data_IF_057495248942
#
_entry.id   IF_057495248942
#
_cell.length_a   1.000
_cell.length_b   1.000
_cell.length_c   1.000
_cell.angle_alpha   90.00
_cell.angle_beta   90.00
_cell.angle_gamma   90.00
#
_symmetry.space_group_name_H-M   'P 1'
#
loop_
_entity.id
_entity.type
_entity.pdbx_description
1 polymer ?
#
# COMPACT_ATOMS: atom_id res chain seq x y z
N UNK A 1 -38.92 -26.21 40.34
CA UNK A 1 -37.40 -25.32 40.49
C UNK A 1 -36.67 -26.07 39.09
N UNK A 2 -36.44 -25.75 37.63
CA UNK A 2 -35.23 -26.13 36.90
C UNK A 2 -35.02 -24.90 36.45
N UNK A 3 -33.84 -24.05 36.47
CA UNK A 3 -33.30 -22.87 35.77
C UNK A 3 -32.85 -22.74 34.57
N UNK A 4 -33.27 -21.43 33.78
CA UNK A 4 -32.45 -21.87 32.10
C UNK A 4 -30.42 -21.39 32.41
N UNK A 5 -29.64 -22.73 32.30
CA UNK A 5 -28.41 -22.31 31.63
C UNK A 5 -28.41 -21.80 29.98
N UNK A 6 -28.64 -20.68 29.60
CA UNK A 6 -28.04 -19.88 28.92
C UNK A 6 -26.90 -19.17 28.54
N UNK A 7 -25.36 -20.04 28.39
CA UNK A 7 -24.49 -19.64 28.28
C UNK A 7 -24.42 -18.93 26.78
N UNK A 8 -24.18 -17.40 26.72
CA UNK A 8 -24.52 -16.77 25.74
C UNK A 8 -22.96 -16.98 24.88
N UNK A 9 -22.85 -17.96 24.33
CA UNK A 9 -21.66 -17.99 23.82
C UNK A 9 -21.53 -17.24 22.54
N UNK A 10 -20.50 -15.96 23.09
CA UNK A 10 -19.52 -14.76 21.90
C UNK A 10 -19.29 -15.28 20.62
N UNK A 11 -20.50 -15.52 19.58
CA UNK A 11 -20.04 -16.00 18.08
C UNK A 11 -18.87 -15.41 17.47
N UNK A 12 -17.74 -15.28 17.72
CA UNK A 12 -17.08 -14.71 16.97
C UNK A 12 -17.34 -15.10 15.31
N UNK A 13 -17.67 -14.49 14.33
CA UNK A 13 -18.06 -14.49 13.22
C UNK A 13 -16.86 -15.19 12.67
N UNK A 14 -17.10 -16.46 12.27
CA UNK A 14 -16.05 -17.40 11.44
C UNK A 14 -16.02 -16.43 9.88
N UNK A 15 -14.99 -16.32 9.19
CA UNK A 15 -14.49 -15.65 8.14
C UNK A 15 -14.88 -16.53 7.20
N UNK A 16 -15.63 -16.98 6.00
CA UNK A 16 -15.58 -17.51 5.10
C UNK A 16 -15.12 -17.36 4.35
N UNK A 17 -14.35 -18.53 4.12
CA UNK A 17 -13.09 -18.37 2.80
C UNK A 17 -13.32 -19.38 1.36
N UNK A 18 -14.41 -19.77 1.94
CA UNK A 18 -14.88 -20.85 0.42
C UNK A 18 -14.60 -19.94 -0.97
N UNK A 19 -15.08 -18.61 -1.01
CA UNK A 19 -15.27 -17.83 -2.04
C UNK A 19 -13.64 -17.78 -2.95
N UNK A 20 -12.70 -18.08 -2.42
CA UNK A 20 -11.42 -17.60 -2.82
C UNK A 20 -11.09 -19.34 -3.41
N UNK A 21 -11.60 -20.21 -3.26
CA UNK A 21 -11.00 -21.45 -3.45
C UNK A 21 -11.75 -22.14 -4.85
N UNK A 22 -13.65 -21.53 -4.30
CA UNK A 22 -14.41 -22.52 -5.17
C UNK A 22 -14.14 -22.26 -6.60
N UNK A 23 -14.89 -23.44 -7.49
CA UNK A 23 -14.92 -23.29 -8.82
C UNK A 23 -15.80 -22.29 -8.95
N UNK A 24 -15.15 -21.58 -10.50
CA UNK A 24 -16.26 -20.08 -11.15
C UNK A 24 -16.51 -20.42 -12.24
N UNK A 25 -18.02 -20.17 -12.69
CA UNK A 25 -18.43 -19.90 -14.16
C UNK A 25 -17.43 -18.86 -14.68
N UNK A 26 -17.21 -19.21 -16.23
CA UNK A 26 -16.90 -18.14 -16.86
C UNK A 26 -17.85 -17.08 -17.45
N UNK A 27 -19.37 -17.31 -17.32
CA UNK A 27 -20.35 -16.51 -17.50
C UNK A 27 -20.74 -15.45 -16.53
N UNK A 28 -20.76 -16.29 -15.09
CA UNK A 28 -20.36 -15.65 -13.65
C UNK A 28 -19.38 -14.25 -13.90
N UNK A 29 -18.07 -14.63 -13.98
CA UNK A 29 -16.97 -14.05 -14.21
C UNK A 29 -16.77 -12.54 -15.39
N UNK A 30 -17.92 -12.91 -16.27
CA UNK A 30 -17.79 -12.04 -17.66
C UNK A 30 -18.98 -11.36 -17.30
N UNK A 31 -19.82 -11.63 -16.63
CA UNK A 31 -21.11 -10.40 -16.13
C UNK A 31 -20.55 -9.64 -14.81
N UNK A 32 -19.77 -10.14 -14.19
CA UNK A 32 -18.76 -9.37 -13.38
C UNK A 32 -17.72 -8.14 -13.84
N UNK A 33 -17.13 -8.65 -14.56
CA UNK A 33 -16.78 -7.60 -15.67
C UNK A 33 -16.82 -7.03 -15.81
N UNK A 34 -18.39 -6.95 -16.69
CA UNK A 34 -19.27 -5.96 -17.66
C UNK A 34 -19.54 -4.66 -16.30
N UNK A 35 -20.01 -5.45 -15.50
CA UNK A 35 -20.61 -4.43 -14.30
C UNK A 35 -19.18 -3.72 -13.31
N UNK A 36 -18.28 -4.10 -13.64
CA UNK A 36 -16.98 -3.42 -12.70
C UNK A 36 -16.43 -2.16 -13.79
N UNK A 37 -16.72 -2.76 -15.26
CA UNK A 37 -16.38 -1.91 -16.51
C UNK A 37 -17.34 -0.61 -16.26
N UNK A 38 -19.00 -0.70 -16.26
CA UNK A 38 -19.66 0.06 -15.95
C UNK A 38 -19.71 1.17 -14.66
N UNK A 39 -19.36 0.37 -13.42
CA UNK A 39 -19.16 1.34 -12.23
C UNK A 39 -18.03 2.04 -12.71
N UNK A 40 -17.08 1.59 -12.88
CA UNK A 40 -15.51 2.39 -12.86
C UNK A 40 -14.80 2.57 -14.52
N UNK A 41 -15.35 3.05 -15.65
CA UNK A 41 -14.81 3.48 -17.07
C UNK A 41 -13.52 4.21 -16.35
N UNK A 42 -12.60 3.44 -17.55
CA UNK A 42 -11.44 4.19 -17.40
C UNK A 42 -11.18 5.36 -17.67
N UNK A 43 -10.37 5.77 -17.32
CA UNK A 43 -10.09 7.49 -17.61
C UNK A 43 -10.25 7.72 -19.40
N UNK A 44 -10.16 8.55 -20.16
CA UNK A 44 -9.87 8.32 -21.62
C UNK A 44 -8.57 8.41 -21.86
N UNK A 45 -7.61 8.81 -21.19
CA UNK A 45 -6.01 8.53 -21.04
C UNK A 45 -5.80 7.13 -21.49
N UNK A 46 -6.14 6.58 -20.18
CA UNK A 46 -5.91 5.11 -20.06
C UNK A 46 -6.55 4.25 -21.34
N UNK A 47 -7.68 4.76 -21.69
CA UNK A 47 -8.92 4.33 -22.56
C UNK A 47 -7.67 4.31 -23.72
N UNK A 48 -7.13 5.44 -24.51
CA UNK A 48 -6.33 5.89 -25.34
C UNK A 48 -5.12 4.63 -25.07
N UNK A 49 -4.48 4.65 -23.81
CA UNK A 49 -3.26 3.60 -23.73
C UNK A 49 -3.62 2.20 -24.21
N UNK A 50 -5.12 1.51 -23.55
CA UNK A 50 -5.29 0.13 -23.69
C UNK A 50 -5.61 0.33 -25.27
N UNK A 51 -6.75 1.26 -25.93
CA UNK A 51 -6.61 1.34 -27.91
C UNK A 51 -5.40 1.19 -28.47
N UNK A 52 -4.20 1.75 -28.01
CA UNK A 52 -2.88 1.89 -28.45
C UNK A 52 -2.56 0.49 -28.30
N UNK A 53 -2.41 -0.08 -27.06
CA UNK A 53 -1.99 -1.72 -27.09
C UNK A 53 -2.69 -2.73 -27.44
N UNK A 54 -4.11 -2.96 -28.18
CA UNK A 54 -5.54 -3.16 -28.85
C UNK A 54 -4.93 -3.00 -30.70
N UNK A 55 -4.73 -1.88 -30.76
CA UNK A 55 -4.43 -0.95 -32.03
C UNK A 55 -2.94 -1.84 -32.72
N UNK A 56 -1.92 -1.88 -31.60
CA UNK A 56 -0.71 -2.79 -32.12
C UNK A 56 -0.79 -4.14 -32.15
N UNK A 57 -1.67 -4.43 -31.06
CA UNK A 57 -2.05 -6.06 -31.38
C UNK A 57 -2.46 -5.80 -33.10
N UNK A 58 -3.32 -5.50 -33.40
CA UNK A 58 -4.32 -5.27 -34.48
C UNK A 58 -3.72 -5.35 -35.69
N UNK A 59 -2.44 -4.39 -35.86
CA UNK A 59 -1.74 -3.93 -36.78
C UNK A 59 -0.53 -5.01 -36.82
N UNK A 60 -0.40 -5.71 -36.02
CA UNK A 60 0.63 -6.77 -36.22
C UNK A 60 0.05 -8.14 -36.73
N UNK A 61 -1.23 -7.84 -36.69
CA UNK A 61 -2.11 -9.48 -37.14
C UNK A 61 -2.59 -8.66 -38.62
N UNK A 62 -2.70 -7.42 -38.51
CA UNK A 62 -3.24 -6.73 -40.15
C UNK A 62 -1.68 -6.84 -40.96
N UNK A 63 -0.63 -6.65 -40.30
CA UNK A 63 0.61 -7.14 -41.20
C UNK A 63 0.67 -8.23 -41.28
N UNK A 64 0.67 -9.47 -40.55
CA UNK A 64 0.95 -10.49 -41.00
C UNK A 64 -0.12 -10.82 -41.97
N UNK A 65 -1.33 -10.67 -41.78
CA UNK A 65 -2.20 -10.82 -43.25
C UNK A 65 -2.38 -10.06 -44.32
N UNK A 66 -1.34 -8.93 -44.37
CA UNK A 66 -1.37 -8.44 -45.49
C UNK A 66 -0.10 -9.02 -46.28
N UNK A 67 0.78 -9.70 -45.24
CA UNK A 67 2.09 -9.82 -46.09
C UNK A 67 1.55 -11.76 -46.69
N UNK A 68 0.60 -11.93 -45.99
CA UNK A 68 0.13 -13.21 -46.55
C UNK A 68 0.25 -13.71 -48.16
N UNK A 69 -0.61 -12.74 -48.53
CA UNK A 69 -0.94 -12.92 -50.38
C UNK A 69 0.73 -12.77 -50.75
N UNK A 70 1.26 -11.80 -50.40
CA UNK A 70 2.91 -12.17 -50.94
C UNK A 70 3.57 -13.01 -50.82
N UNK A 71 3.42 -13.74 -49.52
CA UNK A 71 3.95 -14.53 -49.10
C UNK A 71 3.57 -15.61 -50.42
N UNK A 72 2.44 -15.52 -50.81
CA UNK A 72 1.78 -16.75 -51.43
C UNK A 72 2.22 -16.71 -53.14
N UNK A 73 2.54 -15.17 -53.60
CA UNK A 73 2.70 -14.74 -54.92
C UNK A 73 4.33 -15.12 -54.47
N UNK A 74 5.52 -15.04 -53.83
CA UNK A 74 6.61 -15.62 -53.71
C UNK A 74 6.85 -16.47 -53.82
N UNK A 75 5.96 -17.85 -53.26
CA UNK A 75 5.83 -19.11 -53.43
C UNK A 75 5.88 -19.44 -54.88
N UNK A 76 5.33 -18.66 -55.99
CA UNK A 76 5.19 -19.11 -57.03
C UNK A 76 5.97 -18.04 -58.00
N UNK A 77 7.20 -17.21 -57.65
CA UNK A 77 8.40 -16.73 -58.29
C UNK A 77 9.29 -16.49 -57.91
N UNK A 78 10.33 -16.61 -58.26
CA UNK A 78 11.82 -15.96 -59.00
C UNK A 78 12.75 -15.34 -57.54
N UNK A 79 12.49 -15.94 -56.27
CA UNK A 79 13.78 -15.08 -55.09
C UNK A 79 14.41 -16.73 -55.03
N UNK A 80 16.32 -16.72 -55.31
CA UNK A 80 16.66 -17.81 -54.40
C UNK A 80 16.60 -18.13 -53.30
N UNK A 81 16.35 -19.64 -52.97
CA UNK A 81 15.81 -20.50 -52.17
C UNK A 81 16.08 -20.24 -51.06
N UNK A 82 17.62 -19.86 -50.72
CA UNK A 82 18.17 -19.58 -48.74
C UNK A 82 17.62 -17.91 -48.50
N UNK A 83 16.89 -17.15 -49.60
CA UNK A 83 16.59 -15.83 -49.38
C UNK A 83 15.11 -15.84 -48.99
N UNK A 84 14.38 -16.96 -49.63
CA UNK A 84 12.91 -17.15 -49.64
C UNK A 84 12.99 -18.02 -47.97
N UNK A 85 13.51 -18.98 -47.93
CA UNK A 85 13.44 -19.95 -46.84
C UNK A 85 14.13 -19.04 -45.32
N UNK A 86 15.15 -17.97 -45.29
CA UNK A 86 15.00 -17.67 -43.96
C UNK A 86 14.10 -16.56 -43.38
N UNK A 87 13.19 -15.35 -44.84
CA UNK A 87 11.89 -14.66 -44.61
C UNK A 87 11.23 -15.78 -44.14
N UNK A 88 10.52 -16.63 -45.02
CA UNK A 88 9.62 -17.65 -44.52
C UNK A 88 9.74 -18.18 -43.11
N UNK A 89 10.97 -18.51 -42.70
CA UNK A 89 11.16 -18.48 -41.12
C UNK A 89 11.37 -17.81 -39.91
N UNK A 90 11.64 -16.31 -40.83
CA UNK A 90 11.54 -15.26 -39.72
C UNK A 90 9.81 -14.66 -39.68
N UNK A 91 9.12 -14.54 -40.69
CA UNK A 91 7.91 -14.71 -40.51
C UNK A 91 6.97 -15.38 -39.99
N UNK A 92 7.31 -16.56 -40.28
CA UNK A 92 6.72 -17.54 -39.11
C UNK A 92 6.81 -17.65 -37.74
N UNK A 93 8.06 -17.71 -37.73
CA UNK A 93 8.57 -17.18 -36.25
C UNK A 93 7.85 -15.74 -35.59
N UNK A 94 8.00 -14.62 -36.15
CA UNK A 94 6.98 -13.49 -35.89
C UNK A 94 5.71 -13.99 -34.83
N UNK A 95 5.07 -14.38 -36.68
CA UNK A 95 3.44 -14.93 -36.13
C UNK A 95 3.64 -15.77 -34.94
N UNK A 96 4.50 -16.88 -34.57
CA UNK A 96 3.90 -17.78 -33.67
C UNK A 96 4.40 -16.99 -32.31
N UNK A 97 5.28 -15.95 -32.39
CA UNK A 97 5.45 -15.04 -30.98
C UNK A 97 4.70 -14.29 -30.91
N UNK A 98 4.06 -13.66 -31.52
CA UNK A 98 2.96 -12.58 -31.72
C UNK A 98 1.55 -13.35 -31.12
N UNK A 99 1.27 -14.66 -31.52
CA UNK A 99 0.03 -15.55 -30.97
C UNK A 99 0.23 -15.24 -29.51
N UNK A 100 1.98 -16.47 -29.15
CA UNK A 100 2.12 -16.40 -28.09
C UNK A 100 2.04 -15.75 -26.56
N UNK A 101 2.07 -14.60 -27.26
CA UNK A 101 1.71 -12.75 -26.49
C UNK A 101 0.85 -12.92 -26.24
N UNK A 102 -0.33 -12.76 -27.67
CA UNK A 102 -1.39 -12.63 -26.88
C UNK A 102 -1.94 -13.52 -26.26
N UNK A 103 -2.05 -14.89 -26.56
CA UNK A 103 -2.69 -15.85 -25.63
C UNK A 103 -2.06 -15.38 -24.05
N UNK A 104 -0.93 -15.26 -23.70
CA UNK A 104 -0.59 -15.14 -22.69
C UNK A 104 -0.98 -13.68 -21.57
N UNK A 105 -1.53 -12.68 -22.85
CA UNK A 105 -1.96 -11.54 -22.14
C UNK A 105 -3.53 -12.07 -22.10
N UNK A 106 -4.45 -12.72 -22.72
CA UNK A 106 -5.47 -13.31 -22.53
C UNK A 106 -5.47 -14.38 -21.54
N UNK A 107 -4.56 -15.07 -21.66
CA UNK A 107 -4.95 -15.87 -20.13
C UNK A 107 -4.20 -15.35 -18.77
N UNK A 108 -3.25 -14.42 -18.73
CA UNK A 108 -3.60 -13.13 -17.98
C UNK A 108 -4.41 -12.44 -17.42
N UNK A 109 -5.11 -11.77 -18.49
CA UNK A 109 -6.49 -11.19 -18.58
C UNK A 109 -7.39 -11.96 -17.75
N UNK A 110 -7.91 -13.00 -17.90
CA UNK A 110 -8.56 -14.44 -17.44
C UNK A 110 -8.32 -15.08 -16.26
N UNK A 111 -6.97 -15.08 -15.77
CA UNK A 111 -6.95 -15.47 -14.85
C UNK A 111 -6.93 -14.11 -13.60
N UNK A 112 -6.39 -12.86 -13.63
CA UNK A 112 -6.83 -11.32 -12.89
C UNK A 112 -8.52 -11.34 -13.07
N UNK A 113 -8.98 -11.47 -13.82
CA UNK A 113 -10.71 -11.47 -13.44
C UNK A 113 -11.48 -12.57 -12.66
N UNK A 114 -10.61 -13.54 -12.68
CA UNK A 114 -11.17 -14.59 -12.21
C UNK A 114 -10.43 -14.54 -10.60
N UNK A 115 -9.75 -14.07 -10.44
CA UNK A 115 -9.44 -13.56 -9.32
C UNK A 115 -10.22 -12.69 -8.57
N UNK A 116 -9.93 -11.38 -9.63
CA UNK A 116 -10.75 -10.01 -8.60
C UNK A 116 -12.50 -10.74 -8.34
N UNK A 117 -13.23 -11.68 -9.13
CA UNK A 117 -14.05 -11.80 -8.81
C UNK A 117 -14.15 -13.08 -7.80
N UNK A 118 -13.83 -13.96 -7.62
CA UNK A 118 -13.35 -14.78 -6.12
C UNK A 118 -13.43 -13.50 -4.38
N UNK A 119 -12.61 -12.47 -5.15
CA UNK A 119 -11.99 -11.83 -3.92
C UNK A 119 -13.10 -10.79 -3.70
N UNK A 120 -14.05 -10.44 -4.85
CA UNK A 120 -15.27 -9.86 -4.45
C UNK A 120 -16.03 -10.40 -3.87
N UNK A 121 -16.54 -11.69 -4.23
CA UNK A 121 -17.71 -12.79 -3.58
C UNK A 121 -17.28 -12.86 -1.90
N UNK A 122 -16.01 -12.89 -1.98
CA UNK A 122 -15.42 -13.05 -0.77
C UNK A 122 -15.49 -12.37 0.14
N UNK A 123 -15.59 -10.60 -0.33
CA UNK A 123 -15.90 -9.51 0.61
C UNK A 123 -17.13 -9.86 0.70
N UNK A 124 -17.94 -9.76 -0.20
CA UNK A 124 -19.21 -10.00 -0.25
C UNK A 124 -19.65 -10.65 1.19
N UNK A 125 -19.32 -12.02 1.18
CA UNK A 125 -20.12 -13.04 2.16
C UNK A 125 -19.58 -12.78 3.03
N UNK A 126 -18.60 -12.37 3.70
CA UNK A 126 -18.28 -11.54 5.10
C UNK A 126 -18.34 -10.39 5.48
N UNK A 127 -19.52 -9.57 4.51
CA UNK A 127 -20.23 -8.31 4.97
C UNK A 127 -19.06 -7.48 4.91
N UNK A 128 -18.11 -7.59 4.23
CA UNK A 128 -17.12 -6.54 3.46
C UNK A 128 -17.49 -5.68 1.81
N UNK A 129 -17.08 -4.46 1.68
CA UNK A 129 -17.02 -4.12 0.04
C UNK A 129 -15.77 -4.48 -0.59
N UNK A 130 -16.30 -4.52 -2.30
CA UNK A 130 -15.28 -4.59 -2.58
C UNK A 130 -14.77 -3.89 -3.76
N UNK A 131 -13.86 -3.07 -3.90
CA UNK A 131 -13.63 -2.19 -4.80
C UNK A 131 -12.35 -2.07 -5.83
N UNK A 132 -12.63 -2.52 -7.11
CA UNK A 132 -11.69 -2.98 -8.11
C UNK A 132 -9.90 -1.94 -8.28
N UNK A 133 -10.88 -0.64 -8.41
CA UNK A 133 -9.61 0.39 -8.65
C UNK A 133 -9.59 1.82 -7.78
N UNK A 134 -8.95 2.14 -7.53
CA UNK A 134 -9.10 3.65 -7.17
C UNK A 134 -7.43 4.62 -7.12
N UNK A 135 -7.96 5.37 -8.21
CA UNK A 135 -7.01 6.12 -8.34
C UNK A 135 -6.11 7.12 -7.55
N UNK A 136 -4.77 7.56 -7.22
CA UNK A 136 -4.81 8.57 -6.42
C UNK A 136 -5.34 8.46 -4.49
N UNK A 137 -5.43 7.28 -4.30
CA UNK A 137 -6.04 7.66 -2.93
C UNK A 137 -5.05 7.93 -2.14
N UNK A 138 -6.31 8.86 -0.88
CA UNK A 138 -5.86 10.09 -0.13
C UNK A 138 -5.75 9.51 1.49
N UNK A 139 -4.68 8.22 1.49
CA UNK A 139 -4.64 7.82 2.41
C UNK A 139 -3.37 8.62 3.08
N UNK A 140 -3.18 8.84 4.62
CA UNK A 140 -1.89 10.13 5.24
C UNK A 140 -0.68 9.05 5.32
N UNK A 141 -0.61 7.55 4.94
CA UNK A 141 0.22 6.81 4.83
C UNK A 141 1.59 7.37 3.99
N UNK A 142 2.61 6.97 4.36
CA UNK A 142 3.90 7.17 3.58
C UNK A 142 4.13 7.34 2.20
N UNK A 143 3.57 5.59 1.93
CA UNK A 143 3.80 4.77 0.56
C UNK A 143 2.53 5.88 -0.42
N UNK A 144 1.61 6.43 0.15
CA UNK A 144 0.66 7.32 -0.43
C UNK A 144 0.92 8.00 -0.99
N UNK A 145 1.80 9.24 -0.54
CA UNK A 145 2.48 10.39 -0.68
C UNK A 145 3.86 10.37 -1.82
N UNK A 146 3.63 9.11 -2.63
CA UNK A 146 5.44 9.28 -3.56
C UNK A 146 4.68 8.59 -4.91
N UNK A 147 5.33 9.94 -5.45
CA UNK A 147 5.74 8.91 -7.00
C UNK A 147 4.12 9.29 -7.95
N UNK A 148 4.58 9.10 -9.11
CA UNK A 148 3.17 9.29 -10.19
C UNK A 148 2.22 8.27 -10.04
N UNK A 149 1.05 8.25 -11.05
CA UNK A 149 0.14 7.20 -11.57
C UNK A 149 -0.15 6.04 -10.29
N UNK A 150 -0.32 6.82 -8.98
CA UNK A 150 -0.37 6.10 -7.81
C UNK A 150 -1.90 5.50 -8.08
N UNK A 151 -2.28 4.11 -7.54
CA UNK A 151 -3.71 3.52 -7.61
C UNK A 151 -3.49 2.27 -6.62
N UNK A 152 -4.28 2.30 -6.04
CA UNK A 152 -4.86 0.80 -4.97
C UNK A 152 -5.93 -0.03 -6.24
N UNK A 153 -6.06 -1.50 -5.58
CA UNK A 153 -6.31 -2.17 -6.32
C UNK A 153 -6.67 -3.42 -5.87
N UNK A 154 -8.18 -4.25 -5.99
CA UNK A 154 -8.48 -5.03 -5.08
C UNK A 154 -8.58 -4.87 -3.85
N UNK A 155 -9.41 -3.69 -3.73
CA UNK A 155 -10.05 -3.28 -2.60
C UNK A 155 -10.52 -3.82 -1.37
N UNK A 156 -10.51 -4.65 -0.31
CA UNK A 156 -11.46 -5.07 0.59
C UNK A 156 -11.71 -4.36 1.49
N UNK A 157 -12.75 -3.82 1.86
CA UNK A 157 -13.31 -2.96 3.07
C UNK A 157 -14.17 -3.63 4.22
N UNK A 158 -13.90 -3.75 5.44
CA UNK A 158 -14.55 -3.52 6.51
C UNK A 158 -14.72 -2.53 7.19
N UNK A 159 -15.96 -2.59 7.66
CA UNK A 159 -16.60 -0.96 8.48
C UNK A 159 -17.03 -1.21 9.62
N UNK A 160 -17.31 -2.71 10.12
CA UNK A 160 -17.37 -2.96 11.36
C UNK A 160 -16.92 -4.34 11.77
N UNK A 161 -15.80 -3.96 13.14
CA UNK A 161 -16.36 -2.95 14.42
C UNK A 161 -15.80 -1.80 13.92
N UNK A 162 -14.65 -1.73 13.28
CA UNK A 162 -13.72 -0.77 12.67
C UNK A 162 -13.93 -0.99 11.46
N UNK A 163 -13.57 0.61 10.13
CA UNK A 163 -12.99 0.71 9.79
C UNK A 163 -11.13 -0.10 8.89
N UNK A 164 -11.36 -1.18 8.68
CA UNK A 164 -10.41 -1.92 7.90
C UNK A 164 -10.30 -1.67 6.44
N UNK A 165 -8.75 -1.57 5.56
CA UNK A 165 -8.99 -1.48 4.07
C UNK A 165 -7.66 -2.24 3.66
N UNK A 166 -8.17 -3.91 3.18
CA UNK A 166 -6.66 -4.26 2.82
C UNK A 166 -7.03 -3.83 0.87
N UNK A 167 -5.63 -3.79 0.89
CA UNK A 167 -5.45 -3.26 -0.98
C UNK A 167 -4.25 -3.51 -1.13
N UNK A 168 -4.24 -3.93 -2.70
CA UNK A 168 -2.65 -3.96 -3.14
C UNK A 168 -2.42 -2.50 -4.20
N UNK A 169 -1.01 -1.74 -4.17
CA UNK A 169 -0.75 -0.43 -3.96
C UNK A 169 0.39 -0.15 -4.70
N UNK A 170 0.09 0.74 -6.30
CA UNK A 170 1.26 0.48 -7.20
C UNK A 170 1.66 2.20 -7.69
N UNK A 171 2.95 2.71 -7.64
CA UNK A 171 2.85 3.65 -8.03
C UNK A 171 4.50 3.88 -9.03
N UNK A 172 4.51 4.86 -9.96
CA UNK A 172 5.69 5.05 -10.78
C UNK A 172 6.75 6.18 -9.72
N UNK A 173 8.07 6.27 -9.86
CA UNK A 173 9.03 6.58 -9.36
C UNK A 173 10.07 7.18 -10.31
N UNK A 174 10.75 8.19 -10.55
CA UNK A 174 11.55 8.88 -11.35
C UNK A 174 11.47 9.46 -12.45
N UNK A 175 11.97 10.29 -13.41
CA UNK A 175 11.71 11.17 -14.61
C UNK A 175 12.34 10.33 -16.07
N UNK A 176 11.10 10.69 -16.91
CA UNK A 176 10.45 10.08 -17.91
C UNK A 176 11.34 8.66 -18.13
N UNK A 177 11.85 8.26 -19.26
CA UNK A 177 11.93 6.66 -19.56
C UNK A 177 12.79 5.61 -18.39
N UNK A 178 12.85 6.15 -17.67
CA UNK A 178 13.14 5.61 -16.49
C UNK A 178 12.89 5.08 -15.00
N UNK A 179 11.08 5.14 -15.15
CA UNK A 179 10.27 4.92 -14.61
C UNK A 179 10.30 3.84 -13.69
N UNK A 180 10.73 3.51 -12.42
CA UNK A 180 10.49 2.48 -11.58
C UNK A 180 9.13 2.03 -11.09
N UNK A 181 8.53 1.08 -11.17
CA UNK A 181 7.82 0.69 -10.78
C UNK A 181 7.40 0.12 -9.33
N UNK A 182 6.73 0.35 -8.47
CA UNK A 182 6.51 0.02 -6.74
C UNK A 182 5.72 -0.13 -6.73
N UNK A 183 5.31 -1.64 -5.87
CA UNK A 183 4.22 -2.11 -5.75
C UNK A 183 4.47 -3.09 -4.24
N UNK A 184 3.48 -2.72 -3.35
CA UNK A 184 2.89 -3.19 -2.30
C UNK A 184 1.87 -3.86 -2.18
N UNK A 185 1.50 -4.67 -0.73
CA UNK A 185 0.11 -4.51 -0.72
C UNK A 185 0.33 -4.18 0.90
N UNK A 186 -1.12 -3.74 1.22
CA UNK A 186 -0.72 -2.82 2.28
C UNK A 186 -2.54 -3.17 3.22
N UNK A 187 -2.39 -3.21 4.53
CA UNK A 187 -4.20 -2.64 5.32
C UNK A 187 -3.66 -1.62 6.00
N UNK A 188 -4.88 -0.73 6.02
CA UNK A 188 -4.88 0.59 6.06
C UNK A 188 -6.26 0.35 7.22
N UNK A 189 -5.95 0.89 9.07
CA UNK A 189 -6.40 0.30 9.76
C UNK A 189 -7.43 2.23 10.15
N UNK A 190 -8.44 1.84 10.63
CA UNK A 190 -8.59 3.21 11.22
C UNK A 190 -8.89 3.17 12.87
N UNK A 191 -8.23 4.51 13.41
CA UNK A 191 -7.83 3.88 14.84
C UNK A 191 -8.65 4.93 15.51
N UNK A 192 -9.19 4.48 17.00
CA UNK A 192 -10.25 5.37 17.53
C UNK A 192 -9.70 6.87 18.15
N UNK A 193 -8.43 6.72 18.15
CA UNK A 193 -8.06 8.24 18.70
C UNK A 193 -6.26 8.11 18.08
N UNK A 194 -6.27 9.66 17.46
CA UNK A 194 -5.13 9.89 17.08
C UNK A 194 -4.06 9.75 17.87
N UNK A 195 -2.64 9.21 17.04
CA UNK A 195 -1.43 8.89 17.55
C UNK A 195 -0.22 9.74 16.95
N UNK A 196 0.82 9.51 17.59
CA UNK A 196 1.79 10.23 17.53
C UNK A 196 2.72 9.20 15.81
N UNK A 197 3.47 10.15 14.85
CA UNK A 197 3.93 9.51 13.83
C UNK A 197 4.44 8.83 13.84
N UNK A 198 4.88 7.22 13.94
CA UNK A 198 5.95 6.08 14.20
C UNK A 198 6.20 4.97 12.90
N UNK A 199 6.84 5.21 12.73
CA UNK A 199 7.63 3.87 11.82
C UNK A 199 8.38 2.55 12.52
N UNK A 200 7.64 1.67 12.30
CA UNK A 200 8.38 0.40 12.77
C UNK A 200 9.03 -0.23 10.91
N UNK A 201 10.36 -0.15 10.79
CA UNK A 201 11.23 -1.10 9.75
C UNK A 201 11.37 -2.22 10.22
N UNK A 202 10.66 -3.23 9.87
CA UNK A 202 10.96 -4.44 9.92
C UNK A 202 12.12 -5.41 9.59
N UNK A 203 13.45 -5.94 9.98
CA UNK A 203 14.43 -5.79 10.23
C UNK A 203 14.18 -7.60 9.07
N UNK A 204 13.37 -8.31 9.77
CA UNK A 204 12.88 -9.12 8.69
C UNK A 204 12.79 -9.22 7.09
N UNK A 205 12.42 -8.41 6.99
CA UNK A 205 11.85 -8.12 5.66
C UNK A 205 13.14 -7.70 4.76
N UNK A 206 13.85 -7.42 5.13
CA UNK A 206 15.00 -6.49 4.61
C UNK A 206 16.48 -7.24 4.30
N UNK A 207 15.96 -8.25 3.55
CA UNK A 207 16.69 -9.45 2.89
C UNK A 207 18.30 -8.34 1.96
N UNK A 208 17.97 -6.89 1.48
CA UNK A 208 18.71 -5.70 1.18
C UNK A 208 18.61 -4.38 1.33
N UNK A 209 18.88 -4.15 2.33
CA UNK A 209 18.12 -2.62 3.17
C UNK A 209 17.17 -2.30 3.04
N UNK A 210 16.66 -1.27 4.16
CA UNK A 210 15.51 -0.54 4.01
C UNK A 210 14.12 0.10 3.00
N UNK A 211 13.41 -0.60 3.03
CA UNK A 211 12.50 -0.67 1.51
C UNK A 211 11.65 0.17 2.11
N UNK A 212 11.25 0.61 2.94
CA UNK A 212 9.94 2.12 2.56
C UNK A 212 10.88 3.65 1.13
N UNK A 213 9.67 4.32 1.40
CA UNK A 213 10.10 4.79 -0.03
C UNK A 213 11.01 5.91 -0.22
N UNK A 214 11.23 6.30 1.76
CA UNK A 214 12.26 7.51 2.13
C UNK A 214 13.52 7.24 3.17
N UNK A 215 14.13 7.22 2.97
CA UNK A 215 15.00 6.96 3.65
C UNK A 215 14.84 8.01 4.90
N UNK A 216 14.27 7.49 5.74
CA UNK A 216 14.14 8.45 7.14
C UNK A 216 15.40 8.95 7.52
N UNK A 217 15.04 9.83 8.44
CA UNK A 217 16.73 10.44 9.07
C UNK A 217 17.04 9.54 9.78
N UNK A 218 18.47 9.53 10.36
CA UNK A 218 19.00 8.59 11.34
C UNK A 218 18.83 9.21 12.44
N UNK A 219 18.57 10.30 12.55
CA UNK A 219 18.05 11.54 13.52
C UNK A 219 17.15 11.41 14.43
N UNK A 220 16.11 10.69 13.55
CA UNK A 220 14.79 10.24 13.87
C UNK A 220 14.57 8.77 14.61
N UNK A 221 15.78 7.93 14.73
CA UNK A 221 15.68 6.47 14.98
C UNK A 221 16.00 6.34 16.34
N UNK A 222 14.71 6.19 17.03
CA UNK A 222 14.50 5.50 18.77
C UNK A 222 15.21 3.92 18.57
N UNK A 223 16.23 3.91 19.57
CA UNK A 223 15.94 2.31 20.24
C UNK A 223 15.86 2.24 21.32
N UNK A 224 14.88 1.06 21.28
CA UNK A 224 13.92 0.68 22.46
C UNK A 224 15.15 -0.68 23.48
N UNK A 225 14.60 -0.17 24.43
CA UNK A 225 15.24 -1.88 25.61
C UNK A 225 15.11 -3.10 24.92
N UNK A 226 15.94 -3.90 25.95
CA UNK A 226 15.57 -4.80 25.43
C UNK A 226 16.61 -5.74 24.33
N UNK A 227 15.06 -6.37 23.17
CA UNK A 227 15.79 -7.32 22.66
C UNK A 227 14.87 -6.36 20.71
N UNK A 228 13.85 -5.39 21.23
CA UNK A 228 13.19 -5.43 20.03
C UNK A 228 14.15 -4.61 18.64
N UNK A 229 14.85 -4.27 19.14
CA UNK A 229 16.07 -3.84 17.92
C UNK A 229 16.40 -4.34 16.95
N UNK A 230 16.28 -5.80 17.58
CA UNK A 230 16.63 -6.83 16.19
C UNK A 230 15.50 -7.34 15.55
N UNK A 231 14.24 -7.12 15.60
CA UNK A 231 13.22 -7.06 14.96
C UNK A 231 12.57 -6.05 14.19
N UNK A 232 12.87 -5.00 14.55
CA UNK A 232 12.37 -3.48 14.16
C UNK A 232 13.46 -2.36 14.06
N UNK A 233 13.18 -1.23 13.38
CA UNK A 233 13.90 -0.19 13.77
C UNK A 233 12.87 0.84 13.82
N UNK A 234 12.83 1.49 15.03
CA UNK A 234 11.49 2.84 15.61
C UNK A 234 12.21 3.89 14.77
N UNK A 235 11.12 4.88 14.15
CA UNK A 235 11.49 5.96 13.77
C UNK A 235 10.28 6.74 14.51
N UNK A 236 10.56 8.18 14.69
CA UNK A 236 9.59 8.92 15.37
C UNK A 236 10.21 10.26 15.01
N UNK A 237 9.23 11.28 15.44
CA UNK A 237 9.63 13.00 14.92
C UNK A 237 10.63 13.19 16.35
N UNK A 238 10.90 14.07 15.89
CA UNK A 238 11.84 14.79 17.00
C UNK A 238 10.87 15.73 17.98
N UNK A 239 11.47 15.30 19.25
CA UNK A 239 10.32 15.87 20.43
C UNK A 239 8.97 14.37 20.55
N UNK A 240 8.71 13.69 19.78
CA UNK A 240 8.20 12.59 20.31
C UNK A 240 8.64 11.57 21.20
N UNK A 241 10.04 11.43 21.33
CA UNK A 241 10.62 10.41 21.80
C UNK A 241 10.18 9.37 22.97
N UNK A 242 10.08 10.55 24.10
CA UNK A 242 8.74 10.20 25.34
C UNK A 242 7.36 9.54 24.67
N UNK A 243 6.49 10.06 24.08
CA UNK A 243 5.38 9.36 23.12
C UNK A 243 5.64 8.19 22.85
N UNK A 244 6.81 7.87 21.65
CA UNK A 244 6.90 6.50 21.71
C UNK A 244 7.65 5.62 22.52
N UNK A 245 8.43 5.88 23.58
CA UNK A 245 8.47 5.09 24.84
C UNK A 245 6.95 4.74 25.84
N UNK A 246 6.08 5.66 25.64
CA UNK A 246 5.06 5.36 26.35
C UNK A 246 3.88 4.39 25.18
N UNK A 247 4.23 4.59 23.97
CA UNK A 247 3.46 3.58 23.39
C UNK A 247 3.99 2.11 23.27
N UNK A 248 5.30 2.30 23.04
CA UNK A 248 6.08 0.71 22.89
C UNK A 248 6.56 -0.06 24.57
N UNK A 249 5.02 0.42 24.91
CA UNK A 249 5.39 -0.79 26.45
C UNK A 249 5.77 -2.24 25.92
N UNK A 250 6.21 -2.94 27.11
CA UNK A 250 6.93 -4.24 26.71
C UNK A 250 5.90 -4.89 25.98
N UNK A 251 4.71 -4.92 26.43
CA UNK A 251 3.76 -5.93 26.29
C UNK A 251 3.15 -5.85 24.63
N UNK A 252 3.34 -4.47 24.23
CA UNK A 252 2.97 -3.86 22.93
C UNK A 252 4.24 -4.40 21.95
N UNK A 253 5.42 -4.16 22.53
CA UNK A 253 6.92 -4.68 21.78
C UNK A 253 6.47 -6.07 21.62
N UNK A 254 6.79 -7.01 22.53
CA UNK A 254 6.34 -8.57 22.44
C UNK A 254 5.05 -8.84 21.39
N UNK A 255 4.32 -7.91 21.43
CA UNK A 255 3.44 -8.33 20.50
C UNK A 255 3.76 -8.02 19.02
N UNK A 256 4.17 -7.24 18.58
CA UNK A 256 4.73 -6.28 16.89
C UNK A 256 6.02 -7.60 16.76
N UNK A 257 6.52 -8.20 17.74
CA UNK A 257 7.31 -9.82 17.34
C UNK A 257 7.16 -10.34 17.09
N UNK A 258 6.09 -10.46 17.64
CA UNK A 258 4.91 -12.16 17.89
C UNK A 258 4.41 -11.92 16.30
N UNK A 259 4.08 -10.69 15.49
CA UNK A 259 2.30 -10.87 14.58
C UNK A 259 3.19 -9.95 13.33
N UNK A 260 3.99 -9.44 13.85
CA UNK A 260 4.46 -8.36 12.70
C UNK A 260 5.94 -8.27 12.34
N UNK A 261 6.60 -9.09 12.56
CA UNK A 261 8.15 -9.27 12.87
C UNK A 261 8.79 -8.75 11.07
N UNK A 262 7.98 -9.28 10.38
CA UNK A 262 8.18 -9.35 8.43
C UNK A 262 7.63 -8.02 8.07
N UNK A 263 6.99 -7.35 8.41
CA UNK A 263 5.59 -6.30 8.11
C UNK A 263 6.36 -4.62 8.58
N UNK A 264 6.11 -4.12 7.54
CA UNK A 264 6.72 -2.56 7.97
C UNK A 264 5.25 -1.80 8.79
N UNK A 265 5.65 -1.45 9.91
CA UNK A 265 4.25 -0.72 10.36
C UNK A 265 4.41 1.09 10.29
N UNK A 266 3.29 1.75 10.39
CA UNK A 266 3.43 3.00 10.19
C UNK A 266 1.90 3.70 10.67
N UNK A 267 2.29 4.17 11.87
CA UNK A 267 1.38 4.95 12.80
C UNK A 267 0.79 6.40 12.49
N UNK A 268 0.24 7.35 11.77
CA UNK A 268 0.17 8.33 11.33
C UNK A 268 -1.53 9.01 11.61
N UNK A 269 -1.50 10.35 12.39
CA UNK A 269 -2.71 10.73 12.49
C UNK A 269 -3.75 9.48 13.08
N UNK A 270 -5.34 9.05 12.61
CA UNK A 270 -5.75 8.36 13.05
C UNK A 270 -5.94 7.12 12.26
N UNK A 271 -4.65 6.75 11.91
CA UNK A 271 -4.45 5.41 10.85
C UNK A 271 -3.22 4.45 11.57
N UNK A 272 -3.16 3.30 11.21
CA UNK A 272 -1.96 2.45 11.47
C UNK A 272 -2.39 2.04 10.42
N UNK A 273 -1.09 1.65 9.50
CA UNK A 273 -0.75 1.06 8.22
C UNK A 273 0.31 -0.38 8.21
N UNK A 274 0.09 -1.30 7.74
CA UNK A 274 0.89 -2.60 7.97
C UNK A 274 1.17 -2.70 5.84
N UNK A 275 2.74 -2.59 5.57
CA UNK A 275 2.83 -2.59 4.63
C UNK A 275 3.68 -3.98 3.79
N UNK A 276 3.92 -4.36 2.92
CA UNK A 276 4.05 -5.60 2.40
C UNK A 276 4.63 -5.78 1.27
N UNK A 277 5.63 -6.32 0.69
CA UNK A 277 6.50 -6.19 -0.80
C UNK A 277 5.51 -7.40 -1.65
N UNK A 278 4.48 -8.18 -0.72
CA UNK A 278 3.94 -9.26 -1.48
C UNK A 278 1.89 -8.56 -1.58
N UNK A 279 1.27 -8.39 -2.35
CA UNK A 279 0.02 -8.81 -2.60
C UNK A 279 -0.92 -9.12 -1.33
N UNK A 280 -1.63 -7.88 -0.61
CA UNK A 280 -2.57 -8.90 0.51
C UNK A 280 -3.93 -9.27 -0.03
N UNK A 281 -4.55 -8.27 -0.69
CA UNK A 281 -5.79 -8.86 -1.22
C UNK A 281 -5.87 -10.28 -2.43
N UNK A 282 -5.83 -10.95 -2.12
CA UNK A 282 -5.30 -12.45 -2.53
C UNK A 282 -6.42 -13.41 -2.94
N UNK A 283 -6.30 -14.25 -4.04
CA UNK A 283 -7.13 -15.26 -3.76
C UNK A 283 -6.80 -16.39 -2.50
N UNK A 284 -5.39 -16.63 -1.91
CA UNK A 284 -4.45 -17.01 -1.00
C UNK A 284 -5.65 -17.47 0.90
N UNK A 285 -6.14 -18.63 0.75
CA UNK A 285 -6.68 -18.18 2.47
C UNK A 285 -6.17 -17.85 3.27
N UNK A 286 -4.61 -18.67 3.48
CA UNK A 286 -3.93 -18.41 4.81
C UNK A 286 -3.36 -17.07 4.75
N UNK A 287 -3.06 -16.38 3.64
CA UNK A 287 -2.39 -14.87 3.48
C UNK A 287 -4.04 -14.04 4.52
N UNK A 288 -5.42 -14.31 3.97
CA UNK A 288 -6.69 -13.82 4.74
C UNK A 288 -6.86 -14.38 6.34
N UNK A 289 -5.91 -15.45 6.72
CA UNK A 289 -6.65 -16.00 8.03
C UNK A 289 -5.83 -15.36 8.97
N UNK A 290 -3.91 -15.15 8.33
CA UNK A 290 -2.91 -14.54 9.01
C UNK A 290 -2.72 -12.82 8.88
N UNK A 291 -3.32 -12.24 7.63
CA UNK A 291 -4.12 -11.09 8.10
C UNK A 291 -4.91 -10.56 9.12
N UNK A 292 -6.31 -11.29 9.35
CA UNK A 292 -6.75 -10.88 10.54
C UNK A 292 -6.36 -10.83 11.75
N UNK A 293 -6.06 -12.65 12.10
CA UNK A 293 -4.88 -12.62 13.07
C UNK A 293 -3.92 -11.51 13.56
N UNK A 294 -3.17 -11.23 12.63
CA UNK A 294 -2.66 -9.73 12.76
C UNK A 294 -3.31 -8.50 12.93
N UNK A 295 -4.24 -8.10 12.21
CA UNK A 295 -5.47 -7.01 12.61
C UNK A 295 -5.36 -6.98 13.65
N UNK A 296 -6.29 -8.23 14.20
CA UNK A 296 -7.12 -8.36 15.56
C UNK A 296 -5.98 -7.93 16.84
N UNK A 297 -4.79 -9.04 16.59
CA UNK A 297 -3.71 -9.01 17.40
C UNK A 297 -3.27 -7.54 17.51
N UNK A 298 -3.13 -6.73 16.78
CA UNK A 298 -2.60 -5.35 17.07
C UNK A 298 -3.30 -4.51 17.33
N UNK A 299 -4.41 -4.39 16.37
CA UNK A 299 -5.79 -3.57 17.35
C UNK A 299 -5.73 -3.27 18.90
N UNK A 300 -6.10 -4.82 18.75
CA UNK A 300 -6.63 -4.59 20.36
C UNK A 300 -5.88 -4.45 21.21
N UNK A 301 -4.36 -4.07 20.93
CA UNK A 301 -3.22 -3.62 21.72
C UNK A 301 -3.49 -1.83 22.01
N UNK A 302 -3.46 -1.50 20.62
CA UNK A 302 -3.42 -0.53 20.57
C UNK A 302 -4.45 0.56 20.85
N UNK A 303 -5.89 -0.30 20.60
CA UNK A 303 -6.92 0.36 21.33
C UNK A 303 -7.06 0.21 23.13
N UNK A 304 -6.61 -0.67 23.33
CA UNK A 304 -6.00 -0.68 25.14
C UNK A 304 -5.39 0.72 25.24
N UNK A 305 -4.50 0.72 24.80
CA UNK A 305 -3.26 1.63 25.12
C UNK A 305 -4.07 3.06 24.45
N UNK A 306 -4.62 3.06 23.92
CA UNK A 306 -5.36 4.84 23.63
C UNK A 306 -6.20 5.40 24.71
N UNK A 307 -6.77 4.06 25.16
CA UNK A 307 -7.81 4.24 26.07
C UNK A 307 -7.41 4.59 27.24
N UNK A 308 -6.53 4.01 27.78
CA UNK A 308 -5.29 4.27 29.02
C UNK A 308 -4.36 5.81 28.76
N UNK A 309 -3.91 6.24 27.79
CA UNK A 309 -3.49 7.34 27.26
C UNK A 309 -4.17 8.57 27.97
N UNK A 310 -6.03 8.18 27.11
CA UNK A 310 -6.42 9.47 27.44
C UNK A 310 -7.10 9.71 28.70
N UNK A 311 -7.28 8.56 29.18
CA UNK A 311 -7.93 8.31 30.73
C UNK A 311 -6.55 9.05 31.74
N UNK A 312 -4.99 8.89 31.28
CA UNK A 312 -3.89 9.74 31.90
C UNK A 312 -3.85 10.98 31.63
N UNK A 313 -4.14 11.83 30.27
CA UNK A 313 -4.55 12.84 29.97
C UNK A 313 -5.36 13.42 30.54
N UNK A 314 -6.15 12.73 30.53
CA UNK A 314 -7.82 13.32 31.65
C UNK A 314 -7.78 13.99 32.86
N UNK A 315 -7.12 12.37 33.86
CA UNK A 315 -6.58 12.44 35.22
C UNK A 315 -5.43 13.51 35.23
N UNK A 316 -4.72 13.84 34.28
CA UNK A 316 -3.36 15.12 34.77
C UNK A 316 -4.28 16.44 34.46
N UNK A 317 -5.27 16.88 33.42
CA UNK A 317 -5.95 18.02 33.19
C UNK A 317 -7.03 18.25 34.78
N UNK A 318 -7.11 17.19 34.86
CA UNK A 318 -8.22 17.31 36.05
C UNK A 318 -7.17 17.95 37.47
N UNK A 319 -6.24 17.13 37.61
CA UNK A 319 -5.09 17.66 39.17
C UNK A 319 -4.72 18.95 38.30
N UNK A 320 -4.21 19.54 37.33
CA UNK A 320 -4.25 20.92 36.91
C UNK A 320 -5.56 21.62 37.23
N UNK A 321 -6.26 21.55 36.49
CA UNK A 321 -7.57 22.53 36.89
C UNK A 321 -8.01 22.34 38.45
N UNK A 322 -7.41 21.51 39.58
CA UNK A 322 -7.59 21.43 40.72
C UNK A 322 -6.77 22.41 41.46
N UNK A 323 -5.33 22.69 40.75
CA UNK A 323 -4.66 23.82 41.51
C UNK A 323 -4.43 24.74 40.58
N UNK A 324 -4.88 25.52 39.58
CA UNK A 324 -5.52 26.64 39.43
C UNK A 324 -6.85 27.03 40.07
N UNK A 325 -7.59 25.93 40.60
CA UNK A 325 -8.93 26.60 41.20
C UNK A 325 -8.55 27.11 42.64
N UNK A 326 -7.54 26.38 43.06
CA UNK A 326 -6.65 26.84 44.31
C UNK A 326 -6.18 28.32 44.39
N UNK A 327 -6.36 29.03 43.60
CA UNK A 327 -5.12 30.36 43.46
C UNK A 327 -6.37 31.26 43.34
N UNK A 328 -7.84 31.28 43.29
CA UNK A 328 -8.31 32.79 42.30
C UNK A 328 -9.40 32.98 43.25
N UNK A 329 -9.96 32.90 44.23
CA UNK A 329 -11.49 33.50 45.10
C UNK A 329 -11.11 34.89 45.71
N UNK A 330 -10.93 36.19 44.30
CA UNK A 330 -11.33 37.58 44.48
C UNK A 330 -11.15 37.64 43.48
N UNK A 331 -12.33 38.64 42.82
CA UNK A 331 -13.05 39.93 41.86
C UNK A 331 -13.65 39.14 40.88
N UNK A 332 -14.96 39.60 40.57
CA UNK A 332 -15.14 40.42 39.70
C UNK A 332 -16.03 40.00 38.46
N UNK A 333 -17.49 40.38 38.18
CA UNK A 333 -17.70 40.33 37.12
C UNK A 333 -17.41 40.78 36.19
N UNK A 334 -17.97 40.77 34.76
CA UNK A 334 -17.82 41.06 33.46
C UNK A 334 -18.60 40.46 32.30
N UNK A 335 -19.82 40.59 32.10
CA UNK A 335 -20.03 39.39 30.84
C UNK A 335 -19.72 40.54 29.38
N UNK A 336 -19.30 39.43 28.22
CA UNK A 336 -19.24 40.18 26.76
C UNK A 336 -18.67 39.15 25.97
N UNK A 337 -20.29 38.73 25.20
CA UNK A 337 -20.38 38.35 23.42
C UNK A 337 -18.84 37.52 22.97
N UNK A 338 -19.03 36.71 21.87
CA UNK A 338 -18.42 35.58 21.60
C UNK A 338 -17.50 35.87 20.33
N UNK A 339 -15.96 35.58 19.92
CA UNK A 339 -15.47 35.57 18.92
C UNK A 339 -15.72 34.26 17.88
N UNK A 340 -15.95 34.71 16.65
CA UNK A 340 -16.40 33.65 15.33
C UNK A 340 -15.23 33.06 15.11
N UNK A 341 -15.57 31.61 14.57
CA UNK A 341 -14.35 30.94 13.96
C UNK A 341 -13.32 30.26 14.32
N UNK A 342 -13.55 29.77 15.58
CA UNK A 342 -12.36 28.90 16.23
C UNK A 342 -12.31 27.74 15.10
N UNK A 343 -11.47 27.63 14.38
CA UNK A 343 -11.19 26.00 13.98
C UNK A 343 -11.25 25.15 15.87
N UNK A 344 -11.93 23.79 15.63
CA UNK A 344 -11.32 23.19 16.79
C UNK A 344 -9.96 22.68 17.06
N UNK A 345 -9.47 23.13 18.09
CA UNK A 345 -8.44 22.62 19.02
C UNK A 345 -8.47 21.41 18.66
N UNK A 346 -7.13 20.72 18.45
CA UNK A 346 -6.70 19.54 18.22
C UNK A 346 -6.96 18.79 19.62
N UNK A 347 -7.53 17.97 19.55
CA UNK A 347 -7.49 16.87 21.33
C UNK A 347 -6.21 17.31 22.05
N UNK A 348 -6.38 17.24 23.32
CA UNK A 348 -5.20 17.48 24.10
C UNK A 348 -4.06 16.34 24.04
N UNK A 349 -3.33 15.90 24.20
CA UNK A 349 -2.74 15.09 24.12
C UNK A 349 -2.00 14.52 22.57
N UNK A 350 -2.76 15.21 21.41
CA UNK A 350 -2.00 15.22 20.24
C UNK A 350 -1.40 16.63 20.41
N UNK A 351 0.37 16.58 19.96
CA UNK A 351 0.93 17.85 19.80
C UNK A 351 0.34 18.30 18.40
N UNK A 352 0.08 19.37 18.49
CA UNK A 352 -0.18 20.82 17.01
C UNK A 352 0.36 19.89 15.90
N UNK A 353 -0.77 19.94 15.72
CA UNK A 353 -0.33 19.15 13.83
C UNK A 353 1.01 19.54 13.55
N UNK A 354 2.51 18.66 13.47
CA UNK A 354 3.78 19.47 14.05
C UNK A 354 4.62 18.25 14.17
N UNK A 355 4.57 17.58 13.85
CA UNK A 355 5.58 16.37 13.86
C UNK A 355 5.49 15.64 12.67
N UNK A 356 5.80 15.42 11.29
CA UNK A 356 6.09 14.14 10.67
C UNK A 356 7.30 14.07 10.30
N UNK A 357 7.64 12.89 10.53
CA UNK A 357 9.09 12.60 9.60
C UNK A 357 9.75 12.80 8.14
N UNK A 358 10.67 13.18 8.89
CA UNK A 358 11.19 13.74 7.90
C UNK A 358 12.19 13.11 6.78
N UNK A 359 12.11 13.51 5.24
CA UNK A 359 12.80 12.14 4.26
C UNK A 359 14.46 12.91 4.90
N UNK A 360 15.08 11.86 5.14
CA UNK A 360 16.64 12.34 5.53
C UNK A 360 16.87 12.58 3.77
N UNK A 361 18.44 12.89 3.51
CA UNK A 361 18.99 12.81 2.63
C UNK A 361 20.01 11.47 2.29
N UNK A 362 20.16 10.55 1.58
CA UNK A 362 21.02 9.61 1.50
C UNK A 362 22.51 10.29 1.34
N UNK A 363 23.18 10.20 2.11
CA UNK A 363 24.56 10.52 2.01
C UNK A 363 25.42 9.81 1.27
N UNK A 364 24.92 8.46 1.10
CA UNK A 364 25.48 7.47 0.04
C UNK A 364 24.89 7.63 -1.05
N UNK A 365 24.32 7.78 -1.80
CA UNK A 365 23.29 7.89 -2.81
C UNK A 365 24.02 9.62 -3.61
N UNK A 366 24.44 10.82 -2.40
CA UNK A 366 25.24 11.67 -2.97
C UNK A 366 26.59 11.45 -2.93
N UNK A 367 26.85 10.62 -2.09
CA UNK A 367 28.28 10.62 -2.84
C UNK A 367 28.39 9.27 -3.72
N UNK A 368 27.27 8.70 -4.13
CA UNK A 368 27.59 7.32 -5.69
C UNK A 368 26.97 8.89 -6.78
N UNK A 369 26.70 9.46 -6.43
CA UNK A 369 26.16 10.59 -7.35
C UNK A 369 27.35 11.22 -7.45
N UNK A 370 28.00 11.94 -6.66
CA UNK A 370 29.39 12.35 -6.85
C UNK A 370 30.55 11.80 -7.13
N UNK A 371 30.73 10.78 -7.12
CA UNK A 371 31.64 9.02 -7.81
C UNK A 371 31.65 9.15 -9.34
N UNK A 372 30.25 9.23 -9.78
CA UNK A 372 29.61 9.20 -10.93
C UNK A 372 30.26 10.75 -11.64
N UNK A 373 29.74 12.01 -11.53
CA UNK A 373 30.41 13.04 -11.72
C UNK A 373 31.82 12.98 -11.90
N UNK A 374 32.18 12.31 -11.27
CA UNK A 374 33.85 12.60 -10.78
C UNK A 374 34.16 11.43 -11.82
N UNK A 375 34.18 10.56 -12.10
CA UNK A 375 34.46 9.47 -13.11
C UNK A 375 34.11 9.89 -14.62
N UNK A 376 32.84 10.50 -14.78
CA UNK A 376 32.41 11.31 -16.12
C UNK A 376 32.91 12.40 -16.44
N UNK A 377 33.91 13.64 -15.48
CA UNK A 377 34.67 14.25 -15.79
C UNK A 377 35.92 13.89 -16.24
N UNK A 378 36.99 13.25 -15.34
CA UNK A 378 38.02 12.33 -15.68
C UNK A 378 38.02 12.05 -17.00
N UNK A 379 36.73 10.92 -17.65
CA UNK A 379 36.97 10.41 -18.65
C UNK A 379 36.12 11.99 -19.70
N UNK A 380 35.71 12.55 -19.63
CA UNK A 380 35.30 13.24 -20.66
C UNK A 380 35.97 14.58 -21.04
N UNK A 381 36.27 15.41 -19.68
CA UNK A 381 36.66 16.36 -19.81
C UNK A 381 37.84 16.49 -19.55
N UNK A 382 38.61 15.84 -18.66
CA UNK A 382 40.06 15.59 -18.41
C UNK A 382 41.10 15.22 -20.02
N UNK A 383 40.86 14.62 -20.90
CA UNK A 383 41.21 14.19 -22.08
C UNK A 383 41.48 15.46 -23.41
N UNK A 384 40.50 16.17 -22.71
CA UNK A 384 39.93 17.84 -23.77
C UNK A 384 40.96 18.87 -23.35
N UNK A 385 41.74 18.77 -22.08
CA UNK A 385 42.76 20.09 -20.75
C UNK A 385 43.81 19.83 -21.09
N UNK A 386 44.23 18.20 -21.51
CA UNK A 386 45.69 18.19 -21.44
C UNK A 386 45.90 18.27 -23.26
N UNK A 387 45.41 18.03 -23.66
CA UNK A 387 45.47 17.46 -25.14
C UNK A 387 46.23 18.90 -26.44
#
# INVERSE_FOLDING_TARGET
>A
MTGPSTGSGTHVPTIDMSPLSEPVTARAVGAFRREMKAKHPLPKEQQRQSLGAGIAVGAILLVALLVAPGFVSLLMGGAPPIVGDAIRLALGAFIVIAAAIILYNVLRARAVNRARFRISRFAASNGMSYVGRMDAPRLPGMIFQVGKYRHSSDLVRSRSPRFVEYGNYEYLSGNGAESNRHRWGYVAVKLDSPLPNIVLDALGNNSLGSRLPAALSGEQRLSLEGDFDRYFTLYCPRGYEADALYLFTPDIMARFIDHAAQIDVEIVDSWMFLYLKRPVSTTDPATWSWLFSTVDALTAKVDQWARWRDDRLTAGAAAGAGADAGAGADAGASASAPPASAVPAPPRGVALAGGRLKQGVSWAAVAGIVLLVAIFVVQNVLPGLLG
#
